data_IF_107686671930
#
_entry.id   IF_107686671930
#
_cell.length_a   1.000
_cell.length_b   1.000
_cell.length_c   1.000
_cell.angle_alpha   90.00
_cell.angle_beta   90.00
_cell.angle_gamma   90.00
#
_symmetry.space_group_name_H-M   'P 1'
#
loop_
_entity.id
_entity.type
_entity.pdbx_description
1 polymer ?
#
# COMPACT_ATOMS: atom_id res chain seq x y z
N UNK A 1 32.51 -1.33 -17.06
CA UNK A 1 32.29 -1.24 -15.74
C UNK A 1 30.19 -0.66 -15.45
N UNK A 2 29.17 -1.17 -15.66
CA UNK A 2 28.37 -1.02 -15.68
C UNK A 2 27.42 -1.07 -14.39
N UNK A 3 27.11 -0.31 -13.21
CA UNK A 3 26.35 0.03 -12.32
C UNK A 3 24.75 -0.03 -12.95
N UNK A 4 24.39 -0.80 -13.48
CA UNK A 4 22.78 -1.35 -13.13
C UNK A 4 22.15 -0.38 -12.09
N UNK A 5 21.04 0.22 -12.89
CA UNK A 5 20.47 0.64 -11.77
C UNK A 5 19.06 -0.26 -11.34
N UNK A 6 19.18 -0.79 -10.01
CA UNK A 6 17.94 -1.71 -9.85
C UNK A 6 16.53 -1.19 -9.92
N UNK A 7 15.20 -1.65 -10.19
CA UNK A 7 14.61 -1.05 -10.13
C UNK A 7 13.67 -1.18 -8.86
N UNK A 8 12.99 -0.03 -8.62
CA UNK A 8 12.36 -0.22 -7.29
C UNK A 8 11.52 -1.08 -6.96
N UNK A 9 11.12 -1.70 -6.34
CA UNK A 9 10.20 -3.12 -5.93
C UNK A 9 8.64 -2.49 -4.75
N UNK A 10 8.06 -2.32 -6.03
CA UNK A 10 6.66 -1.56 -4.49
C UNK A 10 6.05 -2.77 -4.57
N UNK A 11 6.53 -3.25 -3.17
CA UNK A 11 6.53 -4.43 -3.04
C UNK A 11 4.99 -4.37 -1.14
N UNK A 12 5.05 -3.23 -1.06
CA UNK A 12 4.49 -2.99 0.28
C UNK A 12 2.80 -2.70 0.51
N UNK A 13 2.11 -2.58 -0.74
CA UNK A 13 0.68 -2.08 -0.76
C UNK A 13 -0.68 -3.01 -0.76
N UNK A 14 0.14 -4.25 -0.91
CA UNK A 14 -0.94 -5.41 -0.95
C UNK A 14 -1.41 -6.17 0.06
N UNK A 15 -1.39 -6.13 1.41
CA UNK A 15 -1.62 -6.51 2.63
C UNK A 15 -2.85 -6.10 3.21
N UNK A 16 -2.76 -4.69 3.02
CA UNK A 16 -4.19 -3.75 3.64
C UNK A 16 -5.94 -3.71 2.94
N UNK A 17 -5.72 -4.47 1.96
CA UNK A 17 -7.41 -4.69 1.08
C UNK A 17 -7.54 -6.03 1.23
N UNK A 18 -7.39 -6.72 1.77
CA UNK A 18 -8.21 -7.94 1.69
C UNK A 18 -9.78 -7.87 1.81
N UNK A 19 -10.88 -7.17 2.41
CA UNK A 19 -11.61 -6.86 2.30
C UNK A 19 -12.88 -6.66 0.78
N UNK A 20 -11.43 -5.71 0.04
CA UNK A 20 -11.69 -5.32 -1.30
C UNK A 20 -11.60 -6.16 -1.98
N UNK A 21 -10.67 -7.28 -1.82
CA UNK A 21 -10.73 -9.13 -2.96
C UNK A 21 -11.81 -9.36 -3.05
N UNK A 22 -12.64 -9.07 -2.14
CA UNK A 22 -14.19 -10.07 -2.43
C UNK A 22 -15.17 -9.33 -2.52
N UNK A 23 -15.09 -8.07 -2.75
CA UNK A 23 -15.88 -7.18 -3.51
C UNK A 23 -15.70 -6.96 -5.11
N UNK A 24 -14.27 -7.16 -5.33
CA UNK A 24 -13.47 -7.00 -6.49
C UNK A 24 -13.97 -8.33 -7.32
N UNK A 25 -14.17 -9.90 -6.17
CA UNK A 25 -14.48 -11.08 -6.81
C UNK A 25 -15.94 -11.18 -7.09
N UNK A 26 -16.69 -10.16 -6.68
CA UNK A 26 -18.10 -10.30 -6.54
C UNK A 26 -18.35 -9.04 -7.71
N UNK A 27 -17.80 -7.97 -8.53
CA UNK A 27 -17.64 -7.53 -9.45
C UNK A 27 -17.50 -8.64 -10.71
N UNK A 28 -15.79 -9.09 -10.93
CA UNK A 28 -15.46 -9.94 -11.92
C UNK A 28 -16.03 -11.07 -11.86
N UNK A 29 -16.76 -12.22 -10.68
CA UNK A 29 -17.66 -13.26 -10.90
C UNK A 29 -18.63 -13.02 -11.67
N UNK A 30 -19.38 -11.54 -11.16
CA UNK A 30 -20.40 -11.20 -12.57
C UNK A 30 -20.30 -11.32 -13.71
N UNK A 31 -19.05 -11.20 -13.96
CA UNK A 31 -18.33 -11.01 -15.34
C UNK A 31 -17.60 -11.96 -16.24
N UNK A 32 -16.96 -12.72 -15.19
CA UNK A 32 -16.39 -14.29 -15.79
C UNK A 32 -17.06 -15.22 -15.44
N UNK A 33 -16.92 -16.31 -15.26
CA UNK A 33 -17.77 -17.64 -14.88
C UNK A 33 -16.47 -18.03 -14.01
N UNK A 34 -15.72 -18.09 -13.37
CA UNK A 34 -14.83 -18.14 -12.21
C UNK A 34 -14.92 -18.80 -10.97
N UNK A 35 -15.38 -20.34 -11.07
CA UNK A 35 -15.57 -20.66 -9.98
C UNK A 35 -13.87 -20.51 -8.99
N UNK A 36 -13.70 -19.95 -8.31
CA UNK A 36 -12.54 -20.00 -6.96
C UNK A 36 -12.74 -21.47 -6.36
N UNK A 37 -11.48 -21.99 -6.07
CA UNK A 37 -11.23 -23.09 -5.17
C UNK A 37 -11.57 -22.64 -3.77
N UNK A 38 -12.18 -23.22 -2.69
CA UNK A 38 -12.11 -23.13 -1.87
C UNK A 38 -10.92 -22.63 -0.61
N UNK A 39 -11.14 -22.01 0.25
CA UNK A 39 -10.52 -20.91 1.16
C UNK A 39 -9.69 -21.57 2.09
N UNK A 40 -8.19 -22.46 1.02
CA UNK A 40 -6.83 -22.85 1.98
C UNK A 40 -5.79 -22.54 1.19
N UNK A 41 -5.88 -21.45 0.77
CA UNK A 41 -4.38 -20.86 0.26
C UNK A 41 -3.28 -21.24 1.56
N UNK A 42 -2.17 -22.41 1.43
CA UNK A 42 -1.29 -22.10 1.75
C UNK A 42 -0.38 -21.22 0.58
N UNK A 43 0.16 -20.69 1.08
CA UNK A 43 1.27 -20.38 -0.34
C UNK A 43 2.50 -20.96 0.16
N UNK A 44 2.62 -22.42 -0.54
CA UNK A 44 4.22 -22.41 -0.60
C UNK A 44 4.78 -21.79 -1.84
N UNK A 45 5.77 -21.26 -0.72
CA UNK A 45 6.78 -20.40 -1.98
C UNK A 45 7.64 -21.68 -2.36
N UNK A 46 7.46 -21.79 -3.53
CA UNK A 46 8.68 -22.39 -4.43
C UNK A 46 10.05 -22.53 -4.75
N UNK A 47 10.33 -23.22 -3.38
CA UNK A 47 11.81 -22.86 -2.68
C UNK A 47 12.64 -21.49 -3.27
N UNK A 48 12.81 -20.75 -2.06
CA UNK A 48 13.96 -19.71 -2.10
C UNK A 48 15.04 -20.21 -2.84
N UNK A 49 15.48 -20.46 -4.06
CA UNK A 49 16.96 -20.61 -3.95
C UNK A 49 17.48 -19.87 -3.30
N UNK A 50 18.20 -20.27 -1.85
CA UNK A 50 18.92 -20.31 -1.12
C UNK A 50 20.29 -20.49 -1.41
N UNK A 51 20.67 -19.79 -3.12
CA UNK A 51 22.67 -19.70 -2.83
C UNK A 51 22.67 -18.20 -2.66
N UNK A 52 23.89 -18.27 -1.95
CA UNK A 52 24.67 -17.35 -1.39
C UNK A 52 24.33 -16.49 0.03
N UNK A 53 24.51 -16.86 0.82
CA UNK A 53 25.06 -16.61 2.22
C UNK A 53 25.98 -15.15 2.12
N UNK A 54 25.71 -14.60 1.27
CA UNK A 54 26.86 -13.20 1.16
C UNK A 54 26.28 -11.90 1.33
N UNK A 55 26.37 -11.49 2.29
CA UNK A 55 26.23 -10.00 2.26
C UNK A 55 24.40 -9.31 2.23
N UNK A 56 23.89 -9.88 3.35
CA UNK A 56 23.06 -8.74 4.19
C UNK A 56 23.62 -8.49 5.52
N UNK A 57 23.71 -6.81 5.36
CA UNK A 57 23.91 -6.40 6.50
C UNK A 57 23.53 -7.42 7.99
N UNK A 58 24.05 -7.33 8.65
CA UNK A 58 23.33 -7.76 9.79
C UNK A 58 22.04 -7.07 10.15
N UNK A 59 20.94 -7.31 10.60
CA UNK A 59 19.34 -6.29 10.65
C UNK A 59 20.18 -5.69 11.64
N UNK A 60 19.41 -4.02 11.25
CA UNK A 60 19.47 -3.28 11.77
C UNK A 60 19.23 -3.19 13.53
N UNK A 61 20.12 -3.29 14.23
CA UNK A 61 19.70 -3.89 15.65
C UNK A 61 18.57 -3.05 16.13
N UNK A 62 17.65 -2.13 15.68
CA UNK A 62 16.30 -1.59 15.69
C UNK A 62 15.38 -1.86 15.10
N UNK A 63 14.38 -2.54 14.38
CA UNK A 63 13.32 -2.71 13.71
C UNK A 63 12.42 -1.44 13.88
N UNK A 64 12.53 -0.66 14.93
CA UNK A 64 10.98 0.32 15.80
C UNK A 64 11.85 1.97 14.86
N UNK A 65 10.32 2.35 14.05
CA UNK A 65 10.67 3.94 13.57
C UNK A 65 11.50 4.39 14.17
N UNK A 66 12.40 5.77 13.82
CA UNK A 66 13.36 6.31 13.95
C UNK A 66 12.43 7.11 15.37
N UNK A 67 13.28 7.81 16.31
CA UNK A 67 12.30 8.83 17.23
C UNK A 67 12.06 10.34 16.71
N UNK A 68 13.03 10.59 15.91
CA UNK A 68 13.36 12.19 15.15
C UNK A 68 12.98 11.93 13.53
N UNK A 69 11.54 11.55 12.69
CA UNK A 69 11.97 11.59 11.64
C UNK A 69 12.20 13.15 10.96
N UNK A 70 12.84 13.13 9.59
CA UNK A 70 12.43 14.37 8.65
C UNK A 70 11.12 14.60 8.52
N UNK A 71 10.67 16.07 9.03
CA UNK A 71 9.51 16.99 8.60
C UNK A 71 8.78 16.62 7.02
N UNK A 72 7.90 15.39 7.27
CA UNK A 72 6.99 15.64 5.79
C UNK A 72 6.13 16.62 5.41
N UNK A 73 6.47 17.10 3.88
CA UNK A 73 5.68 17.74 3.56
C UNK A 73 4.01 17.74 4.00
N UNK A 74 3.47 16.51 3.80
CA UNK A 74 2.16 15.87 4.67
C UNK A 74 2.05 16.39 5.82
N UNK A 75 3.54 16.82 6.76
CA UNK A 75 2.71 16.70 8.22
C UNK A 75 3.29 18.40 8.47
N UNK A 76 3.35 19.36 7.41
CA UNK A 76 3.02 20.90 7.70
C UNK A 76 1.96 21.12 8.78
N UNK A 77 1.00 20.72 8.50
CA UNK A 77 -0.53 20.94 9.48
C UNK A 77 -0.60 19.79 9.89
N UNK A 78 -0.23 19.70 11.15
CA UNK A 78 -0.59 18.33 11.55
C UNK A 78 -2.64 18.30 12.29
N UNK A 79 -3.20 17.27 11.84
CA UNK A 79 -4.50 17.00 12.55
C UNK A 79 -4.82 16.42 13.99
N UNK A 80 -5.77 16.98 14.68
CA UNK A 80 -5.48 16.79 15.59
C UNK A 80 -5.50 15.40 16.62
N UNK A 81 -6.14 14.70 15.93
CA UNK A 81 -6.15 13.37 15.98
C UNK A 81 -4.73 12.36 15.46
N UNK A 82 -3.62 13.30 15.25
CA UNK A 82 -2.38 12.87 14.91
C UNK A 82 -1.59 12.21 15.47
N UNK A 83 -1.90 12.70 17.23
CA UNK A 83 -1.37 12.48 18.19
C UNK A 83 -2.27 11.55 19.47
N UNK A 84 -2.80 11.41 18.35
CA UNK A 84 -4.81 11.07 19.67
C UNK A 84 -4.85 10.06 20.06
N UNK A 85 -4.90 9.70 21.35
CA UNK A 85 -5.85 8.22 22.17
C UNK A 85 -7.40 8.31 22.67
N UNK A 86 -7.57 7.27 21.89
CA UNK A 86 -8.98 6.75 22.28
C UNK A 86 -9.33 6.69 24.10
N UNK A 87 -8.48 6.44 24.37
CA UNK A 87 -8.57 6.29 26.13
C UNK A 87 -7.44 6.53 26.42
N UNK A 88 -7.34 7.00 27.54
CA UNK A 88 -6.15 7.20 28.55
C UNK A 88 -5.08 6.08 28.65
N UNK A 89 -5.97 4.98 28.95
CA UNK A 89 -5.30 3.31 29.51
C UNK A 89 -5.49 2.63 28.05
N UNK A 90 -4.22 1.87 28.11
CA UNK A 90 -4.66 0.64 26.96
C UNK A 90 -6.15 -0.16 27.43
N UNK A 91 -6.48 -0.87 25.99
CA UNK A 91 -7.24 -1.88 26.37
C UNK A 91 -7.27 -3.05 26.72
N UNK A 92 -7.61 -4.05 27.96
CA UNK A 92 -6.64 -4.90 28.65
C UNK A 92 -6.89 -5.83 27.53
N UNK A 93 -8.04 -5.87 26.66
CA UNK A 93 -8.22 -6.60 25.84
C UNK A 93 -9.42 -5.95 24.82
N UNK A 94 -8.75 -6.99 23.26
CA UNK A 94 -9.53 -6.56 21.89
C UNK A 94 -9.37 -7.76 21.32
N UNK A 95 -10.54 -7.99 20.26
CA UNK A 95 -10.85 -9.06 19.53
C UNK A 95 -9.73 -9.28 18.24
N UNK A 96 -9.39 -8.02 18.11
CA UNK A 96 -7.76 -7.62 16.90
C UNK A 96 -7.48 -6.24 17.08
N UNK A 97 -6.43 -6.54 17.19
CA UNK A 97 -5.32 -5.31 17.24
C UNK A 97 -4.47 -4.90 16.00
N UNK A 98 -4.80 -4.13 15.11
CA UNK A 98 -3.63 -3.78 14.51
C UNK A 98 -2.80 -2.79 14.54
N UNK A 99 -1.35 -3.29 14.31
CA UNK A 99 0.07 -2.34 14.40
C UNK A 99 -0.04 -1.60 13.11
N UNK A 100 0.49 -0.64 13.68
CA UNK A 100 0.67 0.91 12.48
C UNK A 100 -1.18 1.29 12.17
N UNK A 101 -0.80 2.38 12.08
CA UNK A 101 -2.11 3.83 11.53
C UNK A 101 -1.50 4.56 10.45
N UNK A 102 -1.02 3.57 9.85
CA UNK A 102 -0.71 4.11 8.19
C UNK A 102 -2.29 3.53 7.33
N UNK A 103 -1.74 3.87 5.95
CA UNK A 103 -2.97 3.50 5.15
C UNK A 103 -3.49 2.18 5.38
N UNK A 104 -2.68 1.18 5.54
CA UNK A 104 -3.35 -0.51 5.49
C UNK A 104 -3.90 -0.81 6.79
N UNK A 105 -3.37 0.15 8.32
CA UNK A 105 -4.09 -0.40 9.57
C UNK A 105 -5.71 0.33 9.56
N UNK A 106 -5.52 1.67 9.32
CA UNK A 106 -6.52 2.24 9.34
C UNK A 106 -7.80 1.81 8.13
N UNK A 107 -7.22 1.93 7.08
CA UNK A 107 -8.59 0.98 6.15
C UNK A 107 -8.75 -0.05 6.55
N UNK A 108 -8.07 -0.96 7.04
CA UNK A 108 -8.50 -2.50 7.48
C UNK A 108 -8.88 -2.73 8.53
N UNK A 109 -9.09 -1.34 9.38
CA UNK A 109 -10.24 -0.92 10.94
C UNK A 109 -11.37 -0.25 10.25
N UNK A 110 -11.27 0.35 9.14
CA UNK A 110 -12.47 0.95 8.34
C UNK A 110 -13.12 -0.27 7.83
N UNK A 111 -12.69 -1.22 6.90
CA UNK A 111 -13.08 -2.40 6.70
C UNK A 111 -14.16 -3.30 7.36
N UNK A 112 -13.36 -3.68 8.68
CA UNK A 112 -13.69 -4.30 9.31
C UNK A 112 -15.15 -3.56 10.06
N UNK A 113 -15.16 -2.22 10.09
CA UNK A 113 -16.03 -2.00 11.06
C UNK A 113 -17.41 -1.20 10.12
N UNK A 114 -17.09 -0.84 9.10
CA UNK A 114 -17.79 -0.03 7.96
C UNK A 114 -18.37 -1.05 7.31
N UNK A 115 -17.57 -1.84 6.57
CA UNK A 115 -17.98 -2.82 5.76
C UNK A 115 -18.97 -4.18 5.76
N UNK A 116 -19.56 -4.15 4.57
CA UNK A 116 -20.79 -5.00 4.27
C UNK A 116 -21.19 -6.42 5.71
N UNK A 117 -20.15 -7.10 5.96
CA UNK A 117 -20.00 -7.59 6.87
C UNK A 117 -20.03 -6.54 8.48
N UNK A 118 -20.74 -5.86 8.90
CA UNK A 118 -20.55 -4.98 10.14
C UNK A 118 -20.45 -6.25 11.24
N UNK A 119 -19.50 -6.41 12.26
CA UNK A 119 -19.29 -7.02 13.28
C UNK A 119 -19.28 -6.29 14.47
N UNK A 120 -19.24 -7.03 15.67
CA UNK A 120 -19.30 -6.05 17.14
C UNK A 120 -17.87 -6.60 17.78
N UNK A 121 -16.74 -6.74 16.48
CA UNK A 121 -15.32 -6.86 17.31
C UNK A 121 -15.65 -5.83 17.67
N UNK A 122 -14.40 -5.69 18.57
CA UNK A 122 -13.35 -4.59 19.68
C UNK A 122 -12.57 -4.73 18.91
N UNK A 123 -11.66 -3.49 18.29
CA UNK A 123 -10.38 -3.31 17.18
C UNK A 123 -9.43 -2.66 18.08
N UNK A 124 -8.88 -2.41 18.14
CA UNK A 124 -7.83 -1.95 18.98
C UNK A 124 -6.51 -1.32 17.93
N UNK A 125 -6.14 -0.11 17.06
CA UNK A 125 -5.17 0.71 16.45
C UNK A 125 -4.12 0.97 16.90
N UNK A 126 -2.94 0.29 16.96
CA UNK A 126 -1.08 0.47 18.09
C UNK A 126 -0.47 1.03 16.80
N UNK A 127 -0.42 2.51 17.21
CA UNK A 127 0.88 3.01 16.65
C UNK A 127 1.98 3.45 17.26
N UNK A 128 3.03 3.56 16.69
CA UNK A 128 4.42 3.74 17.68
C UNK A 128 4.54 5.21 17.73
N UNK A 129 4.24 6.32 16.17
CA UNK A 129 4.34 7.95 16.62
C UNK A 129 2.88 8.00 16.47
N UNK A 130 2.56 8.93 15.75
CA UNK A 130 1.08 9.96 15.11
C UNK A 130 0.84 8.79 14.19
N UNK A 131 -0.28 9.20 13.89
CA UNK A 131 -0.72 8.55 12.73
C UNK A 131 -0.22 8.82 11.13
N UNK A 132 0.09 8.17 10.49
CA UNK A 132 0.14 8.45 9.04
C UNK A 132 2.09 8.85 9.12
N UNK A 133 2.22 8.33 10.33
CA UNK A 133 3.87 9.13 10.26
C UNK A 133 5.02 8.10 9.37
N UNK A 134 4.65 7.07 9.33
CA UNK A 134 5.46 6.26 8.20
C UNK A 134 5.22 6.40 6.39
N UNK A 135 5.34 5.64 5.68
CA UNK A 135 5.11 6.28 4.65
C UNK A 135 4.19 6.18 3.67
N UNK A 136 2.64 6.46 4.42
CA UNK A 136 1.42 6.76 3.87
C UNK A 136 1.74 8.70 4.27
N UNK A 137 2.04 8.86 4.89
CA UNK A 137 2.79 10.54 5.49
C UNK A 137 4.04 11.15 4.46
N UNK A 138 4.34 10.02 3.83
CA UNK A 138 5.86 10.33 3.03
C UNK A 138 6.62 9.93 1.94
N UNK A 139 4.65 9.92 1.00
CA UNK A 139 4.44 9.64 -0.04
C UNK A 139 4.32 10.74 -1.61
N UNK A 140 4.97 10.39 -2.27
CA UNK A 140 4.27 11.51 -3.57
C UNK A 140 2.46 11.85 -3.60
N UNK A 141 2.15 11.49 -3.31
CA UNK A 141 0.50 11.26 -3.50
C UNK A 141 -0.39 10.81 -4.51
N UNK A 142 0.56 10.00 -5.27
CA UNK A 142 0.11 9.51 -6.43
C UNK A 142 -0.68 8.46 -6.38
N UNK A 143 -1.96 8.23 -7.01
CA UNK A 143 -2.45 6.95 -7.95
C UNK A 143 -2.79 6.61 -8.70
N UNK A 144 -1.66 6.21 -8.90
CA UNK A 144 -0.94 5.29 -10.65
C UNK A 144 -1.11 4.37 -10.83
N UNK A 145 -2.12 3.87 -11.59
CA UNK A 145 -2.05 2.08 -11.67
C UNK A 145 -0.49 1.97 -12.20
N UNK A 146 0.17 0.81 -12.56
CA UNK A 146 0.58 0.36 -13.50
C UNK A 146 0.40 -0.45 -14.39
N UNK A 147 -0.48 -0.01 -15.59
CA UNK A 147 -1.05 -0.73 -17.01
C UNK A 147 -0.50 -1.47 -17.93
N UNK A 148 1.29 -1.44 -18.07
CA UNK A 148 1.56 -2.22 -18.51
C UNK A 148 3.39 -2.40 -18.13
N UNK A 149 3.93 -1.58 -17.49
CA UNK A 149 5.67 -1.47 -17.46
C UNK A 149 5.85 -3.10 -16.61
N UNK A 150 5.76 -2.97 -15.62
CA UNK A 150 6.01 -4.15 -14.92
C UNK A 150 5.01 -5.45 -14.66
N UNK A 151 4.32 -5.32 -16.01
CA UNK A 151 2.75 -6.30 -16.05
C UNK A 151 3.69 -7.78 -16.69
N UNK A 152 4.29 -7.63 -18.21
CA UNK A 152 5.46 -8.25 -17.98
C UNK A 152 6.13 -9.48 -17.53
N UNK A 153 6.53 -9.37 -16.48
CA UNK A 153 7.37 -9.66 -15.36
C UNK A 153 6.86 -10.03 -14.74
N UNK A 154 5.12 -9.91 -14.50
CA UNK A 154 4.55 -10.52 -13.49
C UNK A 154 3.63 -12.18 -14.26
N UNK A 155 3.67 -11.55 -15.52
CA UNK A 155 3.14 -12.95 -16.52
C UNK A 155 4.57 -13.61 -16.46
N UNK A 156 5.54 -13.53 -16.49
CA UNK A 156 6.61 -14.13 -16.38
C UNK A 156 7.12 -15.18 -15.37
N UNK A 157 6.48 -14.44 -14.12
CA UNK A 157 6.72 -15.05 -12.59
C UNK A 157 5.36 -15.89 -12.37
N UNK A 158 3.94 -15.71 -13.02
CA UNK A 158 3.11 -16.24 -12.01
C UNK A 158 2.21 -16.72 -13.08
N UNK A 159 2.66 -16.64 -14.22
CA UNK A 159 1.67 -16.65 -15.50
C UNK A 159 0.92 -15.86 -16.06
N UNK A 160 0.27 -15.50 -16.97
CA UNK A 160 -0.89 -14.92 -17.89
C UNK A 160 -2.02 -14.19 -17.25
N UNK A 161 -2.40 -15.21 -16.59
CA UNK A 161 -3.97 -14.35 -15.48
C UNK A 161 -3.51 -13.84 -14.47
N UNK A 162 -2.55 -14.67 -14.05
CA UNK A 162 -2.15 -13.72 -12.52
C UNK A 162 -1.51 -12.43 -12.85
N UNK A 163 -0.74 -11.95 -13.93
CA UNK A 163 -0.22 -11.29 -14.33
C UNK A 163 -0.73 -9.78 -14.72
N UNK A 164 -2.29 -10.37 -15.57
CA UNK A 164 -3.47 -9.53 -15.76
C UNK A 164 -4.37 -9.26 -14.89
N UNK A 165 -4.60 -9.48 -13.85
CA UNK A 165 -4.80 -9.49 -12.39
C UNK A 165 -4.77 -8.46 -11.35
N UNK A 166 -3.33 -8.59 -11.73
CA UNK A 166 -2.27 -7.24 -11.00
C UNK A 166 -2.92 -6.28 -11.54
N UNK A 167 -2.84 -6.17 -12.88
CA UNK A 167 -3.32 -5.11 -13.64
C UNK A 167 -4.38 -4.44 -13.18
N UNK A 168 -5.81 -5.50 -13.88
CA UNK A 168 -7.01 -5.11 -13.03
C UNK A 168 -6.80 -4.65 -11.94
N UNK A 169 -6.55 -4.85 -11.02
CA UNK A 169 -6.39 -4.80 -9.23
C UNK A 169 -5.88 -3.93 -9.69
N UNK A 170 -5.01 -3.14 -9.91
CA UNK A 170 -4.44 -1.67 -9.81
C UNK A 170 -5.33 -0.80 -10.24
N UNK A 171 -6.11 -0.80 -11.04
CA UNK A 171 -7.20 0.05 -11.80
C UNK A 171 -8.25 -0.01 -11.15
N UNK A 172 -8.72 -0.98 -10.56
CA UNK A 172 -9.74 -1.37 -9.63
C UNK A 172 -9.78 0.26 -8.46
N UNK A 173 -8.24 0.06 -7.73
CA UNK A 173 -7.89 0.89 -6.80
C UNK A 173 -8.39 2.31 -6.85
N UNK A 174 -8.22 2.86 -8.28
CA UNK A 174 -8.62 3.95 -8.35
C UNK A 174 -9.96 4.22 -8.60
N UNK A 175 -10.78 3.73 -9.05
CA UNK A 175 -12.35 3.91 -9.33
C UNK A 175 -12.68 3.29 -7.78
N UNK A 176 -12.33 2.44 -6.77
CA UNK A 176 -12.37 2.31 -5.56
C UNK A 176 -12.24 3.60 -4.25
N UNK A 177 -10.74 3.85 -4.65
CA UNK A 177 -10.89 5.16 -3.58
C UNK A 177 -11.50 6.30 -3.87
N UNK A 178 -11.92 6.55 -5.67
CA UNK A 178 -13.09 7.75 -6.07
C UNK A 178 -13.75 7.97 -5.00
N UNK A 179 -14.73 6.42 -5.21
CA UNK A 179 -15.87 5.99 -4.69
C UNK A 179 -16.19 6.19 -2.93
N UNK A 180 -15.02 5.81 -2.56
CA UNK A 180 -14.76 5.78 -1.01
C UNK A 180 -14.73 7.16 -0.68
N UNK A 181 -13.71 8.32 -1.22
CA UNK A 181 -14.01 9.55 -0.71
C UNK A 181 -15.14 10.29 -1.20
N UNK A 182 -15.81 10.20 -2.31
CA UNK A 182 -17.39 10.34 -2.73
C UNK A 182 -18.14 10.22 -1.59
N UNK A 183 -18.45 8.76 -1.24
CA UNK A 183 -19.10 8.06 -0.04
C UNK A 183 -19.38 9.11 1.33
N UNK A 184 -17.52 9.48 1.85
CA UNK A 184 -17.52 9.41 3.18
C UNK A 184 -17.48 11.18 3.11
N UNK A 185 -17.44 11.97 1.63
CA UNK A 185 -17.45 12.72 1.77
C UNK A 185 -16.05 13.43 2.10
N UNK A 186 -14.56 12.71 1.49
CA UNK A 186 -13.03 13.28 1.90
C UNK A 186 -13.18 14.39 1.51
N UNK A 187 -12.26 15.24 2.04
CA UNK A 187 -11.17 16.26 1.62
C UNK A 187 -10.19 16.42 1.85
N UNK A 188 -9.69 15.75 0.83
CA UNK A 188 -8.31 15.17 0.49
C UNK A 188 -7.41 15.65 -0.60
N UNK A 189 -7.87 16.59 -1.32
CA UNK A 189 -6.97 17.30 -2.80
C UNK A 189 -7.35 16.38 -3.44
N UNK A 190 -8.30 15.56 -3.67
CA UNK A 190 -8.46 14.45 -4.48
C UNK A 190 -8.73 14.78 -5.94
N UNK A 191 -7.56 14.64 -7.34
CA UNK A 191 -8.22 15.27 -8.54
C UNK A 191 -7.56 14.20 -9.39
N UNK A 192 -9.04 13.88 -9.82
CA UNK A 192 -8.61 12.87 -11.75
C UNK A 192 -7.87 13.30 -12.19
N UNK A 193 -6.79 12.75 -12.94
CA UNK A 193 -5.81 13.18 -13.58
C UNK A 193 -5.78 12.53 -14.51
N UNK A 194 -4.79 12.72 -15.85
CA UNK A 194 -3.84 12.33 -16.55
C UNK A 194 -2.09 12.08 -16.09
N UNK A 195 -1.73 10.64 -16.35
CA UNK A 195 -0.15 10.54 -15.98
C UNK A 195 0.10 10.25 -17.33
N UNK A 196 1.58 11.02 -17.14
CA UNK A 196 2.76 10.86 -18.47
C UNK A 196 3.94 10.20 -18.19
N UNK A 197 4.04 9.13 -18.45
CA UNK A 197 4.97 8.21 -18.80
C UNK A 197 6.16 8.77 -19.45
N UNK A 198 7.55 9.30 -19.45
CA UNK A 198 8.32 9.97 -20.86
C UNK A 198 9.63 9.32 -20.39
N UNK A 199 10.15 9.02 -22.01
CA UNK A 199 11.31 8.25 -22.26
C UNK A 199 12.12 9.09 -22.96
N UNK A 200 13.30 10.07 -22.70
CA UNK A 200 13.85 10.74 -22.98
C UNK A 200 15.40 9.98 -23.78
N UNK A 201 15.56 8.46 -23.59
CA UNK A 201 16.62 7.79 -24.29
C UNK A 201 16.22 6.99 -25.35
N UNK A 202 16.34 6.81 -26.52
CA UNK A 202 15.90 5.94 -27.64
C UNK A 202 15.86 4.71 -27.20
N UNK A 203 16.74 4.20 -26.98
CA UNK A 203 16.91 2.55 -26.40
C UNK A 203 15.83 2.38 -25.76
N UNK A 204 15.29 3.03 -24.79
CA UNK A 204 14.52 3.26 -23.40
C UNK A 204 13.08 3.15 -24.00
N UNK A 205 12.83 4.25 -24.60
CA UNK A 205 11.52 4.47 -25.33
C UNK A 205 11.08 3.06 -26.52
N UNK A 206 12.19 2.58 -27.47
CA UNK A 206 11.65 1.39 -28.49
C UNK A 206 11.35 0.50 -27.58
N UNK A 207 11.89 0.04 -26.23
CA UNK A 207 11.51 -1.05 -25.02
C UNK A 207 10.47 -0.90 -24.55
N UNK A 208 10.24 0.42 -24.48
CA UNK A 208 8.76 0.59 -24.24
C UNK A 208 7.57 0.51 -24.45
N UNK A 209 7.84 1.00 -26.19
CA UNK A 209 6.76 0.78 -27.18
C UNK A 209 6.54 -0.92 -27.25
N UNK A 210 7.67 -1.86 -27.39
CA UNK A 210 7.53 -3.29 -27.53
C UNK A 210 6.56 -4.04 -26.05
N UNK A 211 6.46 -2.83 -25.12
CA UNK A 211 5.92 -3.57 -24.06
C UNK A 211 4.63 -3.15 -24.17
N UNK A 212 4.77 -1.49 -24.43
CA UNK A 212 3.00 -1.40 -25.02
C UNK A 212 2.46 -2.10 -26.22
N UNK A 213 2.88 -2.17 -26.66
CA UNK A 213 2.44 -3.10 -28.24
C UNK A 213 2.16 -4.65 -27.86
N UNK A 214 2.77 -5.02 -27.11
CA UNK A 214 2.81 -6.23 -26.56
C UNK A 214 1.43 -6.68 -25.69
N UNK A 215 0.91 -5.45 -24.74
CA UNK A 215 -0.21 -5.25 -23.98
C UNK A 215 -1.46 -5.46 -24.45
N UNK A 216 -1.49 -4.09 -25.37
CA UNK A 216 -2.43 -3.88 -26.49
C UNK A 216 -2.87 -5.00 -27.31
N UNK A 217 -1.72 -5.96 -27.58
CA UNK A 217 -2.01 -7.02 -29.05
C UNK A 217 -3.30 -7.96 -27.86
N UNK A 218 -3.46 -7.82 -26.68
CA UNK A 218 -4.26 -8.86 -25.99
C UNK A 218 -5.72 -8.06 -25.55
N UNK A 219 -6.02 -7.19 -25.88
CA UNK A 219 -7.26 -6.59 -25.83
C UNK A 219 -7.85 -6.27 -24.88
N UNK A 220 -7.27 -5.88 -23.90
CA UNK A 220 -7.49 -5.71 -22.47
C UNK A 220 -8.04 -4.44 -22.13
N UNK A 221 -9.29 -4.31 -21.77
CA UNK A 221 -10.27 -3.23 -22.06
C UNK A 221 -9.45 -1.94 -21.18
N UNK A 222 -8.80 -2.71 -20.25
CA UNK A 222 -8.31 -1.31 -19.24
C UNK A 222 -6.33 -0.84 -20.02
N UNK A 223 -6.28 -1.43 -21.48
CA UNK A 223 -5.30 -0.63 -22.12
C UNK A 223 -5.83 0.61 -23.25
N UNK A 224 -7.55 0.48 -23.85
CA UNK A 224 -7.82 1.36 -24.17
C UNK A 224 -7.79 2.74 -23.85
N UNK A 225 -7.41 3.32 -22.49
CA UNK A 225 -7.29 4.16 -21.73
C UNK A 225 -5.74 4.74 -22.07
N UNK A 226 -4.59 3.33 -22.57
CA UNK A 226 -3.60 4.15 -22.02
C UNK A 226 -3.16 4.75 -23.91
N UNK A 227 -2.88 5.67 -23.94
CA UNK A 227 -2.51 6.45 -25.16
C UNK A 227 -0.66 6.58 -25.49
N UNK A 228 -0.58 5.96 -26.53
CA UNK A 228 1.35 6.11 -26.62
C UNK A 228 1.57 6.72 -27.77
N UNK A 229 2.45 7.88 -27.47
CA UNK A 229 2.87 8.65 -29.00
C UNK A 229 4.69 8.56 -28.74
N UNK A 230 4.51 8.71 -30.28
CA UNK A 230 5.88 8.65 -30.72
C UNK A 230 6.88 10.11 -30.43
N UNK A 231 8.50 9.90 -30.75
CA UNK A 231 9.25 11.22 -30.77
C UNK A 231 8.38 12.83 -31.32
N UNK A 232 7.89 12.95 -32.18
CA UNK A 232 6.99 14.12 -32.75
C UNK A 232 6.17 14.83 -32.33
N UNK A 233 5.22 13.79 -31.06
CA UNK A 233 4.62 14.47 -30.63
C UNK A 233 4.76 14.11 -28.54
N UNK A 234 5.82 13.54 -28.55
CA UNK A 234 6.27 13.20 -26.94
C UNK A 234 6.74 14.55 -26.38
N UNK A 235 7.15 15.42 -26.81
CA UNK A 235 7.79 16.48 -26.48
C UNK A 235 6.74 17.83 -25.70
N UNK A 236 5.37 17.79 -26.93
CA UNK A 236 4.42 18.37 -26.59
C UNK A 236 3.29 17.97 -25.94
N UNK A 237 3.42 16.29 -26.19
CA UNK A 237 2.33 16.01 -25.02
C UNK A 237 2.68 15.78 -23.50
N UNK A 238 3.94 15.81 -23.44
CA UNK A 238 4.92 15.70 -21.96
C UNK A 238 4.78 16.96 -20.91
N UNK A 239 5.68 17.94 -22.12
CA UNK A 239 5.96 19.10 -22.12
C UNK A 239 7.31 18.72 -21.57
N UNK A 240 8.43 17.90 -21.78
CA UNK A 240 9.51 17.51 -21.70
C UNK A 240 10.21 17.78 -22.81
N UNK A 241 11.12 18.33 -22.71
CA UNK A 241 12.21 18.67 -23.96
C UNK A 241 13.26 17.38 -24.36
N UNK A 242 12.76 16.95 -25.20
CA UNK A 242 14.14 15.39 -25.68
C UNK A 242 13.12 14.61 -25.50
N UNK A 243 11.54 14.51 -25.92
CA UNK A 243 11.09 13.28 -24.81
C UNK A 243 11.61 12.56 -26.89
N UNK A 244 11.45 11.39 -26.23
CA UNK A 244 11.59 10.13 -27.74
C UNK A 244 10.17 9.70 -28.35
N UNK A 245 9.68 9.43 -26.40
CA UNK A 245 8.31 9.01 -26.59
C UNK A 245 7.42 9.07 -25.18
N UNK A 246 6.05 9.24 -24.69
CA UNK A 246 5.37 9.01 -24.11
C UNK A 246 4.62 8.28 -23.88
N UNK A 247 3.79 7.90 -22.64
CA UNK A 247 2.49 7.43 -22.37
C UNK A 247 1.56 7.72 -21.77
N UNK A 248 0.33 8.11 -22.21
CA UNK A 248 -0.57 8.94 -20.76
C UNK A 248 -1.25 7.85 -20.79
N UNK A 249 -2.28 7.90 -19.16
CA UNK A 249 -3.47 7.43 -18.79
C UNK A 249 -4.19 7.61 -17.63
N UNK A 250 -5.47 7.06 -17.18
CA UNK A 250 -5.80 7.92 -16.26
C UNK A 250 -5.06 7.45 -14.92
N UNK A 251 -5.14 8.24 -13.95
CA UNK A 251 -4.66 8.54 -12.90
C UNK A 251 -5.32 9.37 -11.58
N UNK A 252 -4.59 9.75 -10.55
CA UNK A 252 -5.07 10.48 -9.49
C UNK A 252 -4.11 11.41 -8.91
N UNK A 253 -4.21 12.10 -8.05
CA UNK A 253 -3.41 12.75 -7.14
C UNK A 253 -4.38 12.60 -5.72
N UNK A 254 -3.93 12.82 -4.35
CA UNK A 254 -4.37 13.67 -3.22
C UNK A 254 -3.48 13.51 -2.12
N UNK A 255 -4.00 13.73 -0.71
CA UNK A 255 -3.22 14.11 0.24
C UNK A 255 -3.59 12.42 1.06
N UNK A 256 -2.53 11.45 0.69
CA UNK A 256 -2.68 10.40 1.45
C UNK A 256 -2.61 10.60 2.68
N UNK A 257 -2.05 11.31 3.68
CA UNK A 257 -2.71 11.85 5.38
C UNK A 257 -3.80 12.25 5.74
N UNK A 258 -4.63 13.24 4.69
CA UNK A 258 -6.02 13.85 4.98
C UNK A 258 -7.07 12.77 4.47
N UNK A 259 -6.63 11.81 3.53
CA UNK A 259 -7.47 10.59 3.42
C UNK A 259 -7.88 9.78 4.60
N UNK A 260 -6.27 9.31 5.17
CA UNK A 260 -6.44 8.16 6.19
C UNK A 260 -6.86 8.85 7.69
N UNK A 261 -6.53 10.46 7.77
CA UNK A 261 -6.76 11.01 9.11
C UNK A 261 -8.49 11.28 9.26
N UNK A 262 -9.13 11.73 7.97
CA UNK A 262 -10.68 11.61 7.49
C UNK A 262 -11.29 9.59 8.31
N UNK A 263 -10.60 8.93 7.55
CA UNK A 263 -10.97 7.33 7.94
C UNK A 263 -11.20 6.97 9.22
N UNK A 264 -10.22 7.70 9.75
CA UNK A 264 -9.68 7.03 11.18
C UNK A 264 -10.65 8.33 12.20
N UNK A 265 -10.63 9.61 11.68
CA UNK A 265 -11.59 10.27 12.55
C UNK A 265 -13.63 9.74 12.51
N UNK A 266 -13.83 9.21 11.51
CA UNK A 266 -14.92 8.96 11.60
C UNK A 266 -15.27 7.27 11.92
N UNK A 267 -13.54 6.77 12.32
CA UNK A 267 -13.51 5.21 13.38
C UNK A 267 -13.87 6.16 14.63
N UNK A 268 -13.26 7.10 15.12
CA UNK A 268 -13.47 7.69 16.43
C UNK A 268 -14.62 8.04 16.71
N UNK A 269 -15.18 8.55 15.74
CA UNK A 269 -15.82 9.97 16.32
C UNK A 269 -17.45 8.72 16.74
N UNK A 270 -17.67 7.63 15.64
CA UNK A 270 -18.56 6.51 15.64
C UNK A 270 -18.10 5.75 16.53
N UNK A 271 -17.00 6.34 17.55
CA UNK A 271 -16.42 5.09 18.37
C UNK A 271 -16.41 3.75 18.24
N UNK A 272 -15.80 3.23 17.20
CA UNK A 272 -15.92 1.92 16.23
C UNK A 272 -14.69 1.03 16.58
N UNK A 273 -13.42 2.11 16.97
CA UNK A 273 -11.91 1.36 17.13
C UNK A 273 -11.59 2.57 18.63
N UNK A 274 -10.26 1.70 19.00
CA UNK A 274 -9.81 2.43 20.14
C UNK A 274 -8.16 2.89 19.31
N UNK A 275 -7.94 4.15 18.91
CA UNK A 275 -6.91 4.06 18.58
C UNK A 275 -5.94 4.89 19.75
N UNK A 276 -4.81 4.32 19.63
CA UNK A 276 -3.43 4.23 20.78
C UNK A 276 -2.18 5.00 19.35
N UNK A 277 -1.77 5.75 19.84
CA UNK A 277 -0.49 6.75 19.21
C UNK A 277 0.33 6.59 20.13
N UNK A 278 1.54 6.94 19.75
CA UNK A 278 2.87 6.86 20.95
C UNK A 278 2.99 5.86 21.49
N UNK A 279 2.68 4.59 20.97
CA UNK A 279 2.14 3.08 21.44
C UNK A 279 3.01 1.80 20.88
N UNK A 280 4.41 2.15 20.85
CA UNK A 280 4.96 1.35 20.07
C UNK A 280 4.89 0.04 20.53
N UNK A 281 4.80 -1.30 19.43
CA UNK A 281 4.95 -2.22 19.95
C UNK A 281 6.07 -3.09 19.92
N UNK A 282 6.57 -3.41 20.68
CA UNK A 282 8.20 -4.20 21.08
C UNK A 282 8.17 -5.91 21.06
N UNK A 283 6.72 -6.63 21.22
CA UNK A 283 6.70 -7.75 21.47
C UNK A 283 5.10 -8.67 20.98
N UNK A 284 5.03 -9.34 20.33
CA UNK A 284 3.76 -10.39 20.20
C UNK A 284 4.00 -11.68 20.11
N UNK A 285 3.82 -12.41 21.80
CA UNK A 285 3.80 -13.62 22.03
C UNK A 285 2.31 -14.32 22.12
N UNK A 286 2.46 -15.42 21.27
CA UNK A 286 1.23 -16.72 21.59
C UNK A 286 0.85 -16.85 23.56
N UNK A 287 -0.93 -16.06 23.86
CA UNK A 287 -1.31 -16.60 25.39
C UNK A 287 -1.45 -18.11 24.72
N UNK A 288 -0.64 -18.56 26.26
CA UNK A 288 -1.58 -20.15 26.90
C UNK A 288 -2.76 -20.19 26.39
N UNK A 289 -3.71 -18.90 26.93
CA UNK A 289 -4.97 -19.19 27.61
C UNK A 289 -5.43 -18.97 25.15
N UNK A 290 -4.65 -19.17 24.66
CA UNK A 290 -5.40 -18.54 23.55
C UNK A 290 -5.42 -17.24 23.12
N UNK A 291 -5.40 -16.87 21.79
CA UNK A 291 -4.71 -15.56 21.20
C UNK A 291 -3.04 -14.90 21.58
N UNK A 292 -3.09 -14.06 21.24
CA UNK A 292 -1.87 -13.12 21.68
C UNK A 292 -2.08 -12.03 22.77
N UNK A 293 -0.67 -12.00 23.48
CA UNK A 293 -0.47 -11.46 24.39
C UNK A 293 0.37 -9.92 23.29
N UNK A 294 0.36 -8.98 23.96
CA UNK A 294 0.98 -7.30 22.78
C UNK A 294 1.26 -6.75 24.20
N UNK A 295 2.87 -6.88 23.97
CA UNK A 295 3.80 -5.72 24.83
C UNK A 295 4.32 -4.39 24.24
N UNK A 296 3.85 -3.08 24.91
CA UNK A 296 4.28 -2.43 24.69
C UNK A 296 5.03 -1.25 25.80
N UNK A 297 5.37 -0.40 25.82
CA UNK A 297 5.94 0.78 26.98
C UNK A 297 4.90 1.19 28.21
N UNK A 298 3.44 1.37 27.70
CA UNK A 298 2.50 1.67 28.13
C UNK A 298 1.44 0.59 28.98
N UNK A 299 2.32 -0.75 28.83
CA UNK A 299 1.68 -2.13 29.10
C UNK A 299 1.45 -3.46 28.47
N UNK A 300 0.33 -4.16 28.44
CA UNK A 300 -0.07 -4.91 27.55
C UNK A 300 -1.38 -5.16 27.43
N UNK A 301 -1.75 -5.80 25.85
CA UNK A 301 -2.73 -5.92 25.64
C UNK A 301 -3.70 -7.37 25.51
N UNK A 302 -4.02 -7.83 25.42
CA UNK A 302 -4.54 -9.23 24.94
C UNK A 302 -5.38 -9.04 23.90
N UNK A 303 -4.95 -9.95 22.83
CA UNK A 303 -5.83 -10.12 21.20
C UNK A 303 -6.21 -11.43 20.91
N UNK A 304 -7.29 -11.38 20.72
CA UNK A 304 -7.89 -12.65 19.78
C UNK A 304 -7.23 -12.78 18.41
N UNK A 305 -6.79 -11.77 17.41
CA UNK A 305 -6.40 -11.99 16.69
C UNK A 305 -5.67 -10.64 16.22
N UNK A 306 -3.82 -10.57 15.76
CA UNK A 306 -2.91 -9.96 15.36
C UNK A 306 -2.69 -9.28 13.70
N UNK A 307 -3.19 -8.37 13.62
CA UNK A 307 -2.58 -7.82 11.66
C UNK A 307 -1.87 -6.73 12.08
N UNK A 308 -0.72 -7.16 11.65
CA UNK A 308 0.86 -6.70 10.88
C UNK A 308 0.40 -5.31 9.98
N UNK A 309 0.24 -3.97 10.26
CA UNK A 309 0.36 -3.23 8.66
C UNK A 309 1.35 -1.97 9.11
N UNK A 310 2.28 -2.51 9.90
CA UNK A 310 3.58 -1.40 9.91
C UNK A 310 4.78 -1.72 8.92
N UNK A 311 4.34 -2.37 7.81
CA UNK A 311 5.19 -1.88 6.37
C UNK A 311 6.83 -2.55 6.73
N UNK A 312 7.77 -1.64 6.78
CA UNK A 312 9.04 -2.16 6.70
C UNK A 312 9.46 -2.46 7.85
N UNK A 313 8.88 -2.37 9.28
CA UNK A 313 9.13 -2.60 10.95
C UNK A 313 8.52 -3.97 11.06
N UNK A 314 7.67 -4.80 9.99
CA UNK A 314 7.39 -6.03 10.31
C UNK A 314 8.55 -6.92 10.58
N UNK A 315 9.40 -6.63 10.05
CA UNK A 315 10.79 -7.87 10.66
C UNK A 315 10.61 -7.72 11.86
N UNK A 316 11.05 -6.81 12.78
CA UNK A 316 11.24 -6.12 14.30
C UNK A 316 10.60 -7.15 14.83
N UNK A 317 8.86 -7.48 14.96
CA UNK A 317 7.84 -8.05 15.39
C UNK A 317 7.90 -9.55 14.76
N UNK A 318 8.12 -9.77 14.10
CA UNK A 318 8.08 -11.03 12.64
C UNK A 318 9.58 -11.30 12.29
N UNK A 319 10.79 -11.99 13.03
CA UNK A 319 12.19 -12.12 12.16
C UNK A 319 11.97 -13.05 10.98
N UNK A 320 11.44 -13.56 11.23
CA UNK A 320 11.57 -14.64 9.66
C UNK A 320 11.09 -13.77 8.14
N UNK A 321 10.67 -12.37 8.36
CA UNK A 321 10.80 -11.38 7.65
C UNK A 321 11.71 -10.84 7.17
N UNK A 322 12.84 -10.99 8.22
CA UNK A 322 13.76 -10.63 7.64
C UNK A 322 14.57 -10.28 6.30
N UNK A 323 14.25 -12.07 5.56
CA UNK A 323 15.31 -11.71 4.36
C UNK A 323 14.06 -11.56 3.55
N UNK A 324 12.88 -11.20 3.73
CA UNK A 324 11.20 -11.49 2.57
C UNK A 324 10.86 -9.66 2.85
N UNK A 325 11.20 -9.28 3.47
CA UNK A 325 10.50 -7.28 3.60
C UNK A 325 12.30 -6.58 3.91
N UNK A 326 12.84 -5.72 3.01
CA UNK A 326 13.73 -5.09 3.08
C UNK A 326 13.51 -4.06 3.39
N UNK A 327 13.82 -3.02 4.53
CA UNK A 327 13.38 -1.65 4.41
C UNK A 327 14.50 -0.84 3.48
N UNK A 328 13.57 -0.14 3.07
CA UNK A 328 13.92 0.75 1.50
C UNK A 328 14.02 2.08 1.94
N UNK A 329 14.40 3.26 1.81
CA UNK A 329 14.36 4.58 2.04
C UNK A 329 14.31 5.10 0.33
N UNK A 330 13.19 5.87 0.39
CA UNK A 330 12.54 6.78 -0.51
C UNK A 330 12.95 8.14 -0.18
N UNK A 331 12.89 8.71 -1.61
CA UNK A 331 13.29 10.46 -1.09
C UNK A 331 12.27 11.12 -2.29
N UNK A 332 11.37 11.66 -1.21
CA UNK A 332 10.47 12.29 -1.84
C UNK A 332 11.04 13.63 -1.98
N UNK A 333 10.48 14.74 -2.84
CA UNK A 333 10.71 15.98 -3.20
C UNK A 333 9.78 16.63 -3.47
N UNK A 334 9.35 17.94 -2.64
CA UNK A 334 8.11 18.74 -3.09
C UNK A 334 8.93 20.23 -3.53
N UNK A 335 8.26 20.59 -4.54
CA UNK A 335 8.99 21.63 -5.09
C UNK A 335 7.64 23.05 -5.33
N UNK A 336 8.10 24.23 -4.91
CA UNK A 336 7.16 25.10 -5.06
C UNK A 336 8.12 26.13 -6.33
N UNK A 337 6.98 26.18 -7.05
CA UNK A 337 7.41 26.64 -8.54
C UNK A 337 6.57 28.38 -8.39
#
# INVERSE_FOLDING_TARGET
MDRMSRPFTYGAIILGLLPSFRLINTALSNRFDVQLPDSTFQFEYPGAMVSDKHFLPDPPANYLPVENPTLSFWHENLHELHDARSTPDLPPTSDVVIIGAGYAGIATAYHLKKGERRNNLSVTVLEARGICSGATGRNGGHLRPDMYGHIPKYIERAGVKAGLEIAEFEVAHLEAIKKLIEKEKIDCDFTLTRTVDVWINKTAAIKAREVYDLMSSRNLAYMDDVFFSRSEDAENISGIKGAQACATYTAGTLSPYKLILRLAEILVEEKLVNIQTNTPVTSVTPDPRGGFIITTPRGTTHANKVIYANNAHVAGLLPEYQNAIVPCKGICSHITV
#
